data_IF_904459606003
#
_entry.id   IF_904459606003
#
_cell.length_a   1.000
_cell.length_b   1.000
_cell.length_c   1.000
_cell.angle_alpha   90.00
_cell.angle_beta   90.00
_cell.angle_gamma   90.00
#
_symmetry.space_group_name_H-M   'P 1'
#
loop_
_entity.id
_entity.type
_entity.pdbx_description
1 polymer ?
#
# COMPACT_ATOMS: atom_id res chain seq x y z
N UNK A 1 22.02 17.80 -5.79
CA UNK A 1 21.16 16.35 -5.31
C UNK A 1 19.51 16.15 -4.93
N UNK A 2 19.31 17.11 -4.06
CA UNK A 2 17.71 17.07 -3.70
C UNK A 2 16.84 16.36 -5.16
N UNK A 3 17.04 17.67 -5.88
CA UNK A 3 16.35 17.25 -7.42
C UNK A 3 16.84 16.07 -7.76
N UNK A 4 17.42 15.34 -7.96
CA UNK A 4 18.19 13.99 -8.68
C UNK A 4 17.24 13.10 -8.12
N UNK A 5 16.49 12.66 -6.43
CA UNK A 5 15.69 11.84 -5.72
C UNK A 5 14.20 12.66 -6.08
N UNK A 6 14.29 13.83 -6.35
CA UNK A 6 12.67 13.58 -7.22
C UNK A 6 12.40 13.40 -8.33
N UNK A 7 13.28 13.71 -9.20
CA UNK A 7 12.77 12.95 -10.66
C UNK A 7 13.08 11.48 -10.59
N UNK A 8 14.07 10.96 -9.79
CA UNK A 8 13.90 9.18 -9.61
C UNK A 8 12.98 8.97 -8.72
N UNK A 9 11.97 10.01 -7.61
CA UNK A 9 10.61 9.30 -7.22
C UNK A 9 9.66 9.44 -8.52
N UNK A 10 9.66 10.82 -9.12
CA UNK A 10 8.38 10.47 -9.84
C UNK A 10 8.22 10.12 -11.20
N UNK A 11 9.43 9.23 -11.61
CA UNK A 11 9.70 8.49 -12.85
C UNK A 11 8.94 6.97 -12.20
N UNK A 12 9.81 6.29 -10.53
CA UNK A 12 9.52 5.02 -10.25
C UNK A 12 7.98 5.21 -9.56
N UNK A 13 7.30 6.07 -9.61
CA UNK A 13 5.77 6.12 -9.35
C UNK A 13 5.27 5.91 -10.45
N UNK A 14 5.81 5.86 -11.45
CA UNK A 14 4.92 5.83 -12.61
C UNK A 14 4.37 4.57 -12.96
N UNK A 15 5.57 3.73 -13.19
CA UNK A 15 5.22 1.96 -13.36
C UNK A 15 4.51 1.63 -11.38
N UNK A 16 5.11 2.71 -10.55
CA UNK A 16 4.17 2.01 -9.34
C UNK A 16 2.67 1.93 -9.75
N UNK A 17 2.17 2.78 -9.80
CA UNK A 17 0.59 3.03 -10.69
C UNK A 17 0.35 1.68 -10.99
N UNK A 18 1.09 1.86 -12.29
CA UNK A 18 0.42 0.82 -13.66
C UNK A 18 0.49 -1.27 -12.68
N UNK A 19 1.54 -1.24 -11.97
CA UNK A 19 2.06 -2.52 -11.47
C UNK A 19 1.14 -2.85 -10.31
N UNK A 20 1.06 -2.18 -9.47
CA UNK A 20 0.34 -2.22 -8.06
C UNK A 20 -0.67 -2.71 -7.91
N UNK A 21 -1.64 -2.29 -9.12
CA UNK A 21 -3.12 -3.10 -9.11
C UNK A 21 -2.64 -4.93 -9.28
N UNK A 22 -1.93 -5.02 -10.21
CA UNK A 22 -1.30 -6.22 -10.97
C UNK A 22 -0.59 -6.91 -9.60
N UNK A 23 0.07 -6.71 -8.40
CA UNK A 23 0.81 -7.47 -8.01
C UNK A 23 -0.15 -7.67 -5.73
N UNK A 24 -1.24 -6.73 -5.73
CA UNK A 24 -1.51 -6.96 -4.93
C UNK A 24 -0.72 -5.57 -3.41
N UNK A 25 -1.57 -5.46 -2.52
CA UNK A 25 -1.11 -4.60 -1.46
C UNK A 25 -0.02 -5.19 -0.95
N UNK A 26 -0.51 -6.02 0.22
CA UNK A 26 0.42 -7.03 0.76
C UNK A 26 1.92 -7.11 0.00
N UNK A 27 1.94 -8.25 -0.83
CA UNK A 27 3.77 -8.69 -1.28
C UNK A 27 4.37 -7.10 -1.16
N UNK A 28 3.64 -5.95 -2.42
CA UNK A 28 3.96 -4.77 -2.13
C UNK A 28 4.85 -4.19 -0.84
N UNK A 29 3.91 -4.04 -0.05
CA UNK A 29 4.28 -3.13 1.25
C UNK A 29 5.65 -4.50 2.03
N UNK A 30 5.47 -5.88 1.52
CA UNK A 30 6.91 -6.79 2.15
C UNK A 30 7.61 -6.61 1.64
N UNK A 31 7.98 -6.45 0.33
CA UNK A 31 9.06 -6.12 -0.70
C UNK A 31 9.63 -4.85 0.04
N UNK A 32 8.38 -4.00 -0.29
CA UNK A 32 9.03 -2.75 -0.53
C UNK A 32 9.96 -2.12 1.13
N UNK A 33 9.19 -2.71 1.96
CA UNK A 33 9.96 -3.01 3.58
C UNK A 33 11.26 -3.15 3.56
N UNK A 34 11.15 -4.68 2.76
CA UNK A 34 12.68 -5.21 3.07
C UNK A 34 13.56 -4.56 2.12
N UNK A 35 13.53 -4.39 1.13
CA UNK A 35 14.46 -3.62 0.25
C UNK A 35 14.93 -2.19 0.98
N UNK A 36 14.10 -1.07 1.63
CA UNK A 36 14.74 -0.24 2.11
C UNK A 36 15.19 -0.55 3.47
N UNK A 37 15.04 -1.33 4.11
CA UNK A 37 15.58 -2.27 5.06
C UNK A 37 17.22 -2.61 4.85
N UNK A 38 17.23 -3.18 3.72
CA UNK A 38 18.56 -3.47 3.48
C UNK A 38 19.68 -2.57 2.92
N UNK A 39 18.91 -1.58 2.00
CA UNK A 39 19.32 -0.14 1.66
C UNK A 39 20.20 0.50 2.97
N UNK A 40 19.43 0.74 3.81
CA UNK A 40 19.60 1.55 5.18
C UNK A 40 20.62 0.89 5.77
N UNK A 41 20.56 -0.43 5.91
CA UNK A 41 21.62 -1.19 6.39
C UNK A 41 22.60 -1.16 6.01
N UNK A 42 22.75 -1.16 4.55
CA UNK A 42 24.26 -1.06 3.77
C UNK A 42 24.88 0.27 3.68
N UNK A 43 23.95 1.45 3.83
CA UNK A 43 24.36 2.71 4.09
C UNK A 43 24.91 2.78 5.18
N UNK A 44 24.30 2.42 6.60
CA UNK A 44 24.78 2.40 8.02
C UNK A 44 26.15 2.09 7.65
N UNK A 45 26.27 0.35 7.58
CA UNK A 45 27.80 -0.13 7.42
C UNK A 45 29.15 0.61 7.24
N UNK A 46 28.05 1.40 5.45
CA UNK A 46 29.49 1.14 4.71
C UNK A 46 29.85 2.73 5.40
N UNK A 47 29.01 3.54 5.77
CA UNK A 47 29.58 4.85 6.74
C UNK A 47 29.89 4.65 8.42
N UNK A 48 29.74 2.95 8.95
CA UNK A 48 30.43 2.53 10.24
C UNK A 48 31.96 1.89 9.84
N UNK A 49 32.17 1.69 8.69
CA UNK A 49 33.52 1.00 8.10
C UNK A 49 34.46 2.47 7.56
N UNK A 50 33.98 2.71 6.74
CA UNK A 50 34.68 4.14 6.15
C UNK A 50 34.49 5.43 6.34
N UNK A 51 33.49 5.74 7.29
CA UNK A 51 33.10 7.04 7.94
C UNK A 51 34.01 7.56 9.15
N UNK A 52 34.71 8.96 8.95
CA UNK A 52 35.04 9.33 9.88
C UNK A 52 34.69 10.62 10.15
N UNK A 53 34.42 11.21 11.68
CA UNK A 53 34.45 12.58 12.09
C UNK A 53 34.82 13.28 11.46
N UNK A 54 33.42 14.47 11.15
CA UNK A 54 34.02 15.58 10.43
C UNK A 54 35.42 16.24 11.43
N UNK A 55 36.48 16.81 10.95
CA UNK A 55 37.59 17.87 11.57
C UNK A 55 37.38 19.00 11.19
N UNK A 56 36.54 19.13 10.06
CA UNK A 56 36.68 20.94 9.57
C UNK A 56 35.69 21.72 10.42
N UNK A 57 36.81 22.75 11.83
CA UNK A 57 35.71 23.50 12.33
C UNK A 57 34.76 24.37 11.46
N UNK A 58 33.35 24.45 12.16
CA UNK A 58 32.12 25.60 11.63
C UNK A 58 31.47 24.56 10.56
N UNK A 59 31.54 23.04 10.35
CA UNK A 59 30.50 22.38 9.27
C UNK A 59 29.77 21.88 10.14
N UNK A 60 28.17 22.23 9.53
CA UNK A 60 27.26 21.76 9.66
C UNK A 60 27.14 19.86 9.47
N UNK A 61 28.12 19.45 9.07
CA UNK A 61 27.97 18.02 8.32
C UNK A 61 29.13 16.99 9.17
N UNK A 62 28.65 16.40 9.87
CA UNK A 62 29.39 15.76 11.54
C UNK A 62 30.32 14.42 10.86
N UNK A 63 29.62 13.89 10.07
CA UNK A 63 30.21 12.63 9.20
C UNK A 63 30.58 12.73 7.77
N UNK A 64 31.37 12.33 7.35
CA UNK A 64 31.89 11.93 6.11
C UNK A 64 32.96 10.82 5.68
N UNK A 65 32.96 10.52 4.37
CA UNK A 65 33.33 9.50 3.83
C UNK A 65 34.36 9.86 3.18
N UNK A 66 36.07 10.22 3.73
CA UNK A 66 36.88 10.66 2.24
C UNK A 66 37.84 9.76 2.15
N UNK A 67 38.62 9.97 0.91
CA UNK A 67 39.42 8.86 0.01
C UNK A 67 39.29 7.79 -0.50
N UNK A 68 38.01 7.61 -0.40
CA UNK A 68 37.16 6.33 -1.55
C UNK A 68 36.07 6.93 -2.34
N UNK A 69 35.64 7.19 -3.57
CA UNK A 69 35.20 7.30 -4.51
C UNK A 69 33.69 6.61 -4.77
N UNK A 70 34.37 5.02 -4.79
CA UNK A 70 33.58 4.27 -4.72
C UNK A 70 32.39 4.26 -3.88
N UNK A 71 33.37 4.16 -2.50
CA UNK A 71 32.16 4.17 -1.17
C UNK A 71 31.05 4.97 -1.72
N UNK A 72 31.34 6.07 -1.86
CA UNK A 72 30.63 7.46 -1.94
C UNK A 72 29.88 6.98 -2.86
N UNK A 73 29.96 7.02 -3.61
CA UNK A 73 29.21 6.83 -5.04
C UNK A 73 28.31 5.14 -4.45
N UNK A 74 28.44 4.32 -4.04
CA UNK A 74 27.52 2.81 -3.48
C UNK A 74 26.84 3.74 -2.47
N UNK A 75 27.15 4.93 -1.39
CA UNK A 75 26.23 5.12 -0.57
C UNK A 75 25.01 5.91 -1.32
N UNK A 76 25.34 7.03 -1.90
CA UNK A 76 24.52 7.89 -2.85
C UNK A 76 23.37 6.86 -3.84
N UNK A 77 23.97 5.70 -4.09
CA UNK A 77 23.45 4.78 -5.25
C UNK A 77 22.35 3.90 -3.93
N UNK A 78 22.72 3.46 -2.95
CA UNK A 78 21.98 2.85 -2.03
C UNK A 78 20.68 4.03 -1.59
N UNK A 79 21.11 4.93 -1.59
CA UNK A 79 20.19 6.47 -1.38
C UNK A 79 18.58 6.24 -2.25
N UNK A 80 19.50 6.30 -3.69
CA UNK A 80 18.24 7.03 -4.36
C UNK A 80 17.48 5.25 -4.93
N UNK A 81 17.83 3.79 -4.41
CA UNK A 81 17.40 2.56 -5.06
C UNK A 81 16.10 2.48 -3.67
N UNK A 82 16.89 3.08 -2.26
CA UNK A 82 15.93 3.16 -1.21
C UNK A 82 14.69 4.54 -1.80
N UNK A 83 15.12 5.73 -2.12
CA UNK A 83 13.69 6.00 -2.84
C UNK A 83 13.33 5.60 -3.71
N UNK A 84 13.50 5.01 -4.59
CA UNK A 84 12.95 4.20 -5.49
C UNK A 84 11.74 2.92 -5.00
N UNK A 85 12.60 2.67 -4.04
CA UNK A 85 11.84 0.99 -3.00
C UNK A 85 10.87 1.87 -2.65
N UNK A 86 11.07 3.01 -1.67
CA UNK A 86 9.69 3.89 -1.14
C UNK A 86 8.70 4.27 -2.25
N UNK A 87 9.18 4.65 -3.62
CA UNK A 87 8.55 5.21 -4.52
C UNK A 87 7.31 4.33 -5.01
N UNK A 88 7.76 3.34 -5.15
CA UNK A 88 7.30 1.93 -5.76
C UNK A 88 6.51 1.26 -5.13
N UNK A 89 6.24 1.70 -3.87
CA UNK A 89 6.14 0.26 -2.42
C UNK A 89 4.92 1.12 -1.51
N UNK A 90 5.45 1.42 -0.42
CA UNK A 90 5.06 2.38 0.51
C UNK A 90 3.93 3.89 0.47
N UNK A 91 5.11 4.23 -1.11
CA UNK A 91 4.65 5.73 -1.14
C UNK A 91 3.12 5.95 -1.87
N UNK A 92 2.50 5.23 -2.95
CA UNK A 92 1.25 4.81 -2.82
C UNK A 92 -0.04 4.39 -2.61
N UNK A 93 1.10 2.94 -1.59
CA UNK A 93 0.05 2.20 -0.69
C UNK A 93 -0.14 2.70 0.08
N UNK A 94 0.48 3.20 1.32
CA UNK A 94 0.03 4.05 2.77
C UNK A 94 -0.82 5.40 2.60
N UNK A 95 -1.16 5.81 0.68
CA UNK A 95 -2.60 6.65 0.72
C UNK A 95 -3.83 5.33 0.64
N UNK A 96 -3.84 4.61 -0.42
CA UNK A 96 -5.13 4.10 -0.48
C UNK A 96 -4.66 2.46 0.70
N UNK A 97 -4.21 2.06 1.44
CA UNK A 97 -5.07 1.30 2.28
C UNK A 97 -5.27 1.12 3.15
N UNK A 98 -5.35 2.65 3.66
CA UNK A 98 -6.27 2.85 4.90
C UNK A 98 -7.60 3.12 3.97
N UNK A 99 -8.06 3.76 3.22
CA UNK A 99 -8.98 3.69 2.31
C UNK A 99 -9.35 2.76 2.53
N UNK A 100 -8.91 1.36 1.85
CA UNK A 100 -9.30 0.02 1.60
C UNK A 100 -9.64 -0.64 3.03
N UNK A 101 -9.10 -1.00 3.83
CA UNK A 101 -9.39 -1.39 4.94
C UNK A 101 -10.65 -0.97 5.90
N UNK A 102 -10.81 0.46 5.67
CA UNK A 102 -11.82 0.97 6.79
C UNK A 102 -13.59 0.98 6.52
N UNK A 103 -14.30 -0.14 7.05
CA UNK A 103 -15.41 0.40 6.73
C UNK A 103 -15.97 1.52 6.06
N UNK A 104 -16.78 1.21 5.47
CA UNK A 104 -17.61 2.44 4.52
C UNK A 104 -17.94 3.44 5.88
N UNK A 105 -18.60 3.17 6.66
CA UNK A 105 -19.25 3.76 7.88
C UNK A 105 -18.05 4.40 8.60
N UNK A 106 -17.21 4.28 9.40
CA UNK A 106 -16.49 4.79 9.75
C UNK A 106 -15.26 5.14 9.30
N UNK A 107 -15.21 5.19 7.63
CA UNK A 107 -13.94 5.29 6.84
C UNK A 107 -13.42 6.99 6.62
N UNK A 108 -14.17 7.59 7.07
CA UNK A 108 -13.74 9.18 6.72
C UNK A 108 -13.27 9.62 7.81
N UNK A 109 -13.79 9.01 9.40
CA UNK A 109 -12.76 9.11 10.60
C UNK A 109 -11.59 8.42 10.99
N UNK A 110 -11.92 7.16 10.50
CA UNK A 110 -10.60 6.67 10.60
C UNK A 110 -9.42 7.30 9.35
N UNK A 111 -9.85 7.27 8.08
CA UNK A 111 -8.82 8.11 7.21
C UNK A 111 -8.09 9.36 7.59
N UNK A 112 -9.22 10.02 8.24
CA UNK A 112 -8.44 11.47 8.84
C UNK A 112 -7.39 11.36 10.19
N UNK A 113 -7.50 10.19 10.68
CA UNK A 113 -7.07 10.13 12.13
C UNK A 113 -5.71 9.54 11.78
N UNK A 114 -5.94 8.66 10.76
CA UNK A 114 -4.39 7.98 9.31
C UNK A 114 -3.62 8.97 9.46
N UNK A 115 -4.47 9.65 8.52
CA UNK A 115 -3.33 11.04 7.45
C UNK A 115 -3.03 12.62 8.29
N UNK A 116 -3.84 12.42 9.90
CA UNK A 116 -3.25 13.34 11.21
C UNK A 116 -2.05 12.15 11.58
N UNK A 117 -1.93 11.38 12.14
CA UNK A 117 -1.00 10.56 12.56
C UNK A 117 0.28 10.90 11.85
N UNK A 118 0.06 10.79 10.09
CA UNK A 118 1.24 10.80 9.11
C UNK A 118 2.19 11.49 9.72
N UNK A 119 1.09 12.89 9.19
CA UNK A 119 1.55 14.50 9.20
C UNK A 119 2.12 14.66 11.05
N UNK A 120 2.07 14.32 11.74
CA UNK A 120 2.53 14.21 12.95
C UNK A 120 3.84 13.73 13.50
N UNK A 121 3.49 12.46 12.68
CA UNK A 121 5.02 11.55 12.73
C UNK A 121 6.14 12.39 11.90
N UNK A 122 5.68 12.92 10.60
CA UNK A 122 6.44 13.45 9.89
C UNK A 122 6.94 14.95 10.45
N UNK A 123 6.40 15.45 11.39
CA UNK A 123 7.09 16.48 11.94
C UNK A 123 7.64 16.56 12.92
N UNK A 124 7.55 15.35 13.92
CA UNK A 124 8.50 14.63 14.86
C UNK A 124 9.67 13.83 13.86
N UNK A 125 9.73 13.59 12.89
CA UNK A 125 10.85 13.28 12.28
C UNK A 125 11.70 14.70 11.47
N UNK A 126 11.01 15.68 11.35
CA UNK A 126 11.54 17.15 10.70
C UNK A 126 12.59 17.15 11.92
N UNK A 127 11.98 17.26 13.32
CA UNK A 127 12.66 17.60 14.66
C UNK A 127 13.78 16.85 15.07
N UNK A 128 13.83 15.28 15.51
CA UNK A 128 14.31 14.38 15.42
C UNK A 128 15.65 13.99 14.92
N UNK A 129 15.39 13.56 13.52
CA UNK A 129 16.77 13.44 12.50
C UNK A 129 17.69 14.40 12.84
N UNK A 130 17.45 15.62 12.77
CA UNK A 130 18.72 16.50 12.65
C UNK A 130 19.80 16.53 13.73
N UNK A 131 19.51 16.12 14.97
CA UNK A 131 20.10 16.22 16.59
C UNK A 131 20.58 14.39 16.16
N UNK A 132 19.91 13.96 15.81
CA UNK A 132 20.03 12.57 15.62
C UNK A 132 21.58 12.37 14.91
N UNK A 133 21.20 12.66 13.89
CA UNK A 133 22.34 12.98 13.08
C UNK A 133 23.59 13.73 13.46
N UNK A 134 23.65 14.48 14.16
CA UNK A 134 24.61 14.98 15.18
C UNK A 134 25.47 14.40 16.07
N UNK A 135 24.84 13.92 17.45
CA UNK A 135 24.75 12.98 18.07
C UNK A 135 25.06 10.93 17.53
N UNK A 136 24.55 10.74 16.71
CA UNK A 136 24.83 9.24 16.69
C UNK A 136 25.32 8.95 14.70
N UNK A 137 25.45 10.04 14.09
CA UNK A 137 25.92 9.92 12.97
C UNK A 137 25.83 8.86 12.01
N UNK A 138 26.43 7.53 11.86
CA UNK A 138 26.07 6.49 11.04
C UNK A 138 24.74 5.66 11.59
N UNK A 139 25.05 5.91 13.30
CA UNK A 139 23.78 5.00 14.19
C UNK A 139 22.45 5.31 13.50
N UNK A 140 22.17 6.32 12.77
CA UNK A 140 20.55 6.66 12.54
C UNK A 140 20.15 6.07 11.43
N UNK A 141 21.19 4.97 10.47
CA UNK A 141 20.42 4.37 9.24
C UNK A 141 20.33 2.99 9.93
N UNK A 142 20.98 2.57 10.74
CA UNK A 142 20.67 1.26 11.73
C UNK A 142 19.52 1.70 12.39
N UNK A 143 18.98 2.22 13.16
CA UNK A 143 17.84 3.08 13.74
C UNK A 143 16.51 2.59 12.76
N UNK A 144 17.07 3.17 11.26
CA UNK A 144 16.22 3.52 10.82
C UNK A 144 15.96 2.41 9.74
N UNK A 145 16.63 1.23 9.57
CA UNK A 145 16.95 0.08 9.05
C UNK A 145 15.86 -0.71 9.71
N UNK A 146 16.11 -1.09 11.25
CA UNK A 146 15.82 -1.98 12.07
C UNK A 146 14.19 -1.45 12.10
N UNK A 147 13.96 -0.21 12.33
CA UNK A 147 12.12 0.63 11.97
C UNK A 147 11.65 -0.28 11.07
N UNK A 148 12.34 -0.20 9.59
CA UNK A 148 12.03 -0.86 8.42
C UNK A 148 11.99 -2.42 8.80
N UNK A 149 12.61 -2.95 9.65
CA UNK A 149 12.34 -4.42 9.41
C UNK A 149 11.21 -4.26 10.71
N UNK A 150 10.89 -3.74 11.90
CA UNK A 150 9.64 -3.62 12.74
C UNK A 150 8.63 -3.51 11.52
N UNK A 151 8.35 -2.29 10.96
CA UNK A 151 7.37 -2.41 10.04
C UNK A 151 6.88 -3.71 9.12
N UNK A 152 8.17 -4.02 8.66
CA UNK A 152 8.28 -5.73 7.76
C UNK A 152 7.67 -7.21 8.62
N UNK A 153 7.98 -6.84 9.93
CA UNK A 153 6.82 -8.03 10.63
C UNK A 153 5.44 -7.56 11.21
N UNK A 154 5.08 -6.45 11.26
CA UNK A 154 4.25 -5.77 11.63
C UNK A 154 3.23 -5.84 10.39
N UNK A 155 3.62 -5.48 9.25
CA UNK A 155 2.78 -5.83 7.93
C UNK A 155 2.47 -7.42 7.71
N UNK A 156 4.05 -8.37 8.06
CA UNK A 156 3.35 -9.64 7.95
C UNK A 156 2.75 -10.12 8.83
N UNK A 157 1.84 -9.46 10.32
CA UNK A 157 1.72 -9.89 10.71
C UNK A 157 -0.19 -9.43 10.93
N UNK A 158 -0.01 -8.25 10.54
CA UNK A 158 -1.21 -7.33 10.85
C UNK A 158 -1.87 -6.85 8.84
N UNK A 159 -1.41 -7.16 8.26
CA UNK A 159 -2.08 -6.36 6.62
C UNK A 159 -2.79 -7.56 5.67
N UNK A 160 -3.68 -7.58 6.29
CA UNK A 160 -4.48 -8.71 5.30
C UNK A 160 -4.31 -8.14 3.17
N UNK A 161 -4.50 -8.99 3.00
CA UNK A 161 -4.48 -8.60 1.35
C UNK A 161 -5.77 -8.17 0.86
N UNK A 162 -6.23 -6.67 -0.08
CA UNK A 162 -7.10 -6.21 0.09
C UNK A 162 -7.61 -6.37 -1.63
N UNK A 163 -6.74 -6.91 -2.45
CA UNK A 163 -6.73 -7.30 -4.31
C UNK A 163 -7.88 -7.77 -4.28
N UNK A 164 -8.36 -7.13 -5.10
CA UNK A 164 -9.84 -8.11 -5.53
C UNK A 164 -10.81 -7.99 -4.73
N UNK A 165 -11.01 -7.53 -3.52
CA UNK A 165 -12.11 -7.76 -2.67
C UNK A 165 -12.60 -6.34 -2.48
N UNK A 166 -14.63 -6.35 -2.66
CA UNK A 166 -15.07 -5.41 -2.56
C UNK A 166 -15.12 -4.73 -1.12
N UNK A 167 -15.12 -3.15 -0.67
CA UNK A 167 -15.09 -2.82 0.50
C UNK A 167 -15.94 -3.48 1.78
N UNK A 168 -17.06 -4.03 1.10
CA UNK A 168 -18.22 -4.45 1.70
C UNK A 168 -17.60 -6.01 2.18
N UNK A 169 -16.51 -6.94 1.68
CA UNK A 169 -16.20 -8.29 1.87
C UNK A 169 -14.99 -7.84 2.85
N UNK A 170 -14.44 -6.65 3.01
CA UNK A 170 -13.32 -6.23 3.81
C UNK A 170 -13.67 -6.61 5.22
N UNK A 171 -15.01 -6.20 5.70
CA UNK A 171 -15.48 -6.04 6.86
C UNK A 171 -15.46 -7.73 7.20
N UNK A 172 -15.96 -8.29 6.15
CA UNK A 172 -16.31 -9.88 6.64
C UNK A 172 -14.92 -10.73 6.63
N UNK A 173 -13.69 -10.21 6.16
CA UNK A 173 -12.98 -10.87 6.40
C UNK A 173 -11.92 -10.26 7.73
N UNK A 174 -12.13 -9.36 8.74
CA UNK A 174 -11.92 -8.59 9.45
C UNK A 174 -12.83 -9.25 10.74
N UNK A 175 -13.84 -9.48 10.30
CA UNK A 175 -15.01 -10.55 11.30
C UNK A 175 -14.56 -12.01 11.24
N UNK A 176 -14.42 -12.29 10.35
CA UNK A 176 -13.94 -13.74 10.26
C UNK A 176 -12.83 -14.17 10.93
N UNK A 177 -12.05 -13.88 11.61
CA UNK A 177 -10.87 -13.62 12.85
C UNK A 177 -9.82 -14.65 12.30
N UNK A 178 -9.81 -14.49 10.94
CA UNK A 178 -8.49 -15.25 9.93
C UNK A 178 -7.52 -14.37 10.29
N UNK A 179 -6.14 -15.15 10.59
CA UNK A 179 -5.05 -14.50 11.03
C UNK A 179 -4.78 -13.60 9.37
N UNK A 180 -4.10 -12.72 9.69
CA UNK A 180 -3.38 -11.38 8.11
C UNK A 180 -2.69 -12.51 7.54
N UNK A 181 -1.68 -12.96 7.96
CA UNK A 181 -1.18 -14.34 6.85
C UNK A 181 -1.64 -15.66 6.37
N UNK A 182 -2.83 -15.80 6.79
CA UNK A 182 -3.52 -17.01 5.81
C UNK A 182 -4.19 -15.90 4.63
N UNK A 183 -4.34 -17.16 3.56
CA UNK A 183 -4.48 -16.67 2.19
C UNK A 183 -5.75 -16.96 2.34
N UNK A 184 -6.63 -15.37 2.01
CA UNK A 184 -8.02 -15.07 1.35
C UNK A 184 -8.35 -15.94 0.18
N UNK A 185 -9.71 -16.64 -0.14
CA UNK A 185 -10.00 -17.20 -1.08
C UNK A 185 -9.83 -16.07 -2.23
N UNK A 186 -9.57 -16.18 -3.63
CA UNK A 186 -9.37 -15.82 -4.69
C UNK A 186 -10.90 -15.30 -5.11
N UNK A 187 -11.21 -13.84 -6.02
CA UNK A 187 -12.16 -13.56 -5.85
C UNK A 187 -13.19 -12.85 -5.01
N UNK A 188 -13.93 -11.72 -5.84
CA UNK A 188 -15.15 -11.18 -5.09
C UNK A 188 -16.48 -12.30 -5.24
N UNK A 189 -17.34 -11.28 -4.42
CA UNK A 189 -18.40 -11.49 -4.52
C UNK A 189 -19.20 -11.37 -5.85
N UNK A 190 -18.64 -10.32 -6.65
CA UNK A 190 -19.60 -9.51 -7.70
C UNK A 190 -18.79 -10.62 -9.05
N UNK A 191 -17.55 -11.22 -8.95
CA UNK A 191 -17.30 -12.13 -10.05
C UNK A 191 -17.89 -13.50 -9.70
N UNK A 192 -18.03 -13.62 -8.41
CA UNK A 192 -18.74 -15.01 -8.34
C UNK A 192 -20.90 -14.98 -8.69
N UNK A 193 -21.24 -13.63 -8.62
CA UNK A 193 -22.07 -13.15 -8.83
C UNK A 193 -22.81 -12.91 -10.85
N UNK A 194 -21.52 -12.68 -10.99
CA UNK A 194 -21.20 -12.32 -12.47
C UNK A 194 -21.04 -13.96 -13.02
N UNK A 195 -20.45 -14.77 -12.81
CA UNK A 195 -20.21 -16.00 -13.25
C UNK A 195 -21.85 -16.99 -12.87
N UNK A 196 -22.22 -16.37 -11.50
CA UNK A 196 -23.80 -17.38 -11.59
C UNK A 196 -24.77 -16.56 -12.54
N UNK A 197 -24.28 -15.59 -12.87
CA UNK A 197 -25.76 -14.68 -13.99
C UNK A 197 -25.02 -15.55 -15.58
N UNK A 198 -23.76 -15.41 -15.98
CA UNK A 198 -23.46 -16.27 -17.12
C UNK A 198 -24.01 -17.87 -17.53
N UNK A 199 -23.80 -18.46 -15.90
CA UNK A 199 -24.30 -19.80 -15.66
C UNK A 199 -25.89 -20.01 -15.59
N UNK A 200 -26.92 -18.45 -16.03
CA UNK A 200 -28.15 -19.00 -15.61
C UNK A 200 -28.74 -18.92 -14.56
N UNK A 201 -28.16 -19.19 -13.63
CA UNK A 201 -28.66 -19.38 -11.80
C UNK A 201 -29.31 -18.59 -11.12
N UNK A 202 -29.03 -16.97 -11.51
CA UNK A 202 -29.30 -16.09 -11.38
C UNK A 202 -30.05 -14.88 -12.29
N UNK A 203 -31.13 -14.17 -12.20
CA UNK A 203 -31.38 -13.13 -12.60
C UNK A 203 -31.07 -11.72 -12.58
N UNK A 204 -30.44 -11.14 -13.27
CA UNK A 204 -30.06 -10.23 -13.04
C UNK A 204 -30.76 -9.08 -12.37
N UNK A 205 -30.57 -8.46 -11.13
CA UNK A 205 -31.51 -7.06 -9.99
C UNK A 205 -31.80 -6.07 -11.16
N UNK A 206 -33.32 -6.09 -11.47
CA UNK A 206 -33.33 -4.99 -12.31
C UNK A 206 -34.03 -5.08 -13.30
N UNK A 207 -34.24 -6.23 -13.78
CA UNK A 207 -34.81 -6.69 -15.57
C UNK A 207 -36.53 -6.97 -14.76
N UNK A 208 -37.47 -6.16 -14.21
CA UNK A 208 -38.70 -6.54 -14.52
C UNK A 208 -38.96 -6.48 -15.57
N UNK A 209 -38.85 -7.90 -16.31
CA UNK A 209 -39.86 -7.98 -16.95
C UNK A 209 -41.02 -8.20 -17.00
N UNK A 210 -42.28 -6.84 -17.48
CA UNK A 210 -43.29 -7.32 -17.74
C UNK A 210 -43.71 -8.25 -18.27
N UNK A 211 -44.02 -9.24 -17.27
CA UNK A 211 -44.67 -10.69 -17.96
C UNK A 211 -45.58 -9.99 -18.96
N UNK A 212 -45.76 -10.45 -20.47
CA UNK A 212 -46.90 -10.32 -21.46
C UNK A 212 -47.80 -10.50 -20.47
N UNK A 213 -49.17 -10.07 -20.71
CA UNK A 213 -50.73 -10.60 -20.53
C UNK A 213 -51.05 -11.49 -21.43
N UNK A 214 -50.85 -12.63 -21.28
CA UNK A 214 -50.93 -13.75 -22.18
C UNK A 214 -52.54 -14.20 -21.57
N UNK A 215 -53.04 -13.65 -22.73
CA UNK A 215 -54.06 -14.26 -23.28
C UNK A 215 -55.56 -14.57 -22.61
N UNK A 216 -56.35 -13.95 -21.36
CA UNK A 216 -57.57 -14.31 -20.92
C UNK A 216 -59.01 -13.83 -21.47
N UNK A 217 -59.46 -13.19 -22.87
CA UNK A 217 -60.01 -12.55 -23.66
C UNK A 217 -60.84 -13.26 -24.83
N UNK A 218 -60.82 -14.35 -24.83
CA UNK A 218 -61.11 -15.13 -25.92
C UNK A 218 -62.22 -15.94 -25.36
N UNK A 219 -62.82 -16.49 -24.40
CA UNK A 219 -63.92 -17.10 -23.85
C UNK A 219 -65.26 -16.89 -23.57
N UNK A 220 -65.95 -15.81 -23.91
CA UNK A 220 -67.11 -15.16 -23.30
C UNK A 220 -68.19 -14.73 -24.72
N UNK A 221 -67.33 -14.48 -25.75
CA UNK A 221 -68.11 -14.51 -26.98
C UNK A 221 -68.47 -15.44 -27.74
N UNK A 222 -68.50 -17.13 -27.46
CA UNK A 222 -69.52 -17.95 -27.97
C UNK A 222 -70.12 -18.84 -27.45
N UNK A 223 -71.55 -17.84 -26.95
CA UNK A 223 -72.59 -18.64 -26.09
C UNK A 223 -73.99 -17.78 -25.84
N UNK A 224 -74.32 -16.40 -27.03
CA UNK A 224 -75.35 -16.42 -26.79
C UNK A 224 -76.01 -16.22 -28.24
N UNK A 225 -76.23 -17.37 -29.06
CA UNK A 225 -76.76 -18.17 -30.27
C UNK A 225 -77.29 -19.88 -29.52
N UNK A 226 -78.40 -19.67 -28.94
CA UNK A 226 -79.17 -20.49 -28.46
C UNK A 226 -79.85 -20.59 -27.48
N UNK A 227 -81.37 -19.57 -27.56
CA UNK A 227 -82.69 -19.78 -26.92
C UNK A 227 -83.22 -18.06 -27.13
#
# INVERSE_FOLDING_TARGET
TASIQYIINVVFTLPAIIYLDRWGRRPTLLVGSFLMMVFLLINGALQAVYGQPQTIPKSNITWIVLGNQPVSSAIVACSYLFVAAYATTWGPVSWCYPAEIFPSKVRAKAVSLAVSANWFWNSVLSFAVPPMLYHISWKVYMVFGTFNGLALIHIFLAAPETKGKMLEEIDEIFDSGRKAWQRQPKGSRLDDLEKRIEEGTIEPPGRHRRRPQDGLETRQHGRREEQ
#
